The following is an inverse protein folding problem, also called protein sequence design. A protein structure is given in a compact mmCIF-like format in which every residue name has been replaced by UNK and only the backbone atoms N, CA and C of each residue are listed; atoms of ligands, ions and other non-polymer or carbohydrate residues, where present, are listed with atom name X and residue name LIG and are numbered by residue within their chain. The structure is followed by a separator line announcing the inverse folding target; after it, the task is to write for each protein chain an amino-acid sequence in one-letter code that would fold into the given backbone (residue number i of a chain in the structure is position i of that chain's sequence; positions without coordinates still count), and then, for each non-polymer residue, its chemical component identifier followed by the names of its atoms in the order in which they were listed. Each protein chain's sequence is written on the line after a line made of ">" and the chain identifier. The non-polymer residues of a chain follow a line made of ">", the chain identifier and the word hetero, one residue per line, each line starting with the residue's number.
data_IF_496556693329
#
_entry.id   IF_496556693329
#
_cell.length_a   1.000
_cell.length_b   1.000
_cell.length_c   1.000
_cell.angle_alpha   90.00
_cell.angle_beta   90.00
_cell.angle_gamma   90.00
#
_symmetry.space_group_name_H-M   'P 1'
#
loop_
_entity.id
_entity.type
_entity.pdbx_description
1 polymer ?
#
# COMPACT_ATOMS: atom_id res chain seq x y z
N UNK A 1 -49.80 15.33 50.06
CA UNK A 1 -49.37 15.30 48.97
C UNK A 1 -49.12 16.05 47.68
N UNK A 2 -49.38 17.27 47.86
CA UNK A 2 -48.60 18.53 47.14
C UNK A 2 -47.37 18.82 47.28
N UNK A 3 -46.58 18.99 48.82
CA UNK A 3 -45.46 18.70 48.80
C UNK A 3 -44.40 17.54 48.20
N UNK A 4 -44.85 16.07 48.07
CA UNK A 4 -44.56 15.30 47.77
C UNK A 4 -44.00 15.28 46.11
N UNK A 5 -44.93 16.02 45.34
CA UNK A 5 -45.03 15.96 44.22
C UNK A 5 -43.86 17.08 44.06
N UNK A 6 -44.10 18.60 44.84
CA UNK A 6 -43.12 19.48 44.52
C UNK A 6 -41.85 18.70 44.58
N UNK A 7 -41.35 18.11 46.01
CA UNK A 7 -40.09 17.59 46.49
C UNK A 7 -39.70 16.90 45.06
N UNK A 8 -40.39 15.56 43.97
CA UNK A 8 -39.99 14.59 43.26
C UNK A 8 -39.43 15.55 42.09
N UNK A 9 -40.37 16.87 41.48
CA UNK A 9 -40.09 17.41 40.39
C UNK A 9 -38.31 18.42 40.85
N UNK A 10 -38.77 18.55 41.77
CA UNK A 10 -36.79 19.40 42.26
C UNK A 10 -36.09 18.64 42.29
N UNK A 11 -36.29 17.14 42.38
CA UNK A 11 -35.31 16.15 42.41
C UNK A 11 -34.96 16.01 40.99
N UNK A 12 -36.40 15.63 40.07
CA UNK A 12 -35.90 15.29 38.85
C UNK A 12 -34.94 16.12 37.95
N UNK A 13 -35.63 17.77 38.09
CA UNK A 13 -34.87 18.77 37.51
C UNK A 13 -33.49 19.02 38.03
N UNK A 14 -33.08 18.37 39.32
CA UNK A 14 -31.38 18.41 39.76
C UNK A 14 -31.03 17.65 39.27
N UNK A 15 -31.42 16.15 38.94
CA UNK A 15 -30.83 15.29 38.25
C UNK A 15 -30.40 15.23 36.85
N UNK A 16 -31.46 15.94 36.23
CA UNK A 16 -31.62 16.50 34.97
C UNK A 16 -30.28 17.33 34.67
N UNK A 17 -30.20 18.20 35.44
CA UNK A 17 -28.80 19.35 35.40
C UNK A 17 -28.32 19.38 35.41
N UNK A 18 -27.90 17.86 36.55
CA UNK A 18 -26.11 17.30 37.24
C UNK A 18 -26.19 16.58 35.90
N UNK A 19 -26.71 15.40 35.07
CA UNK A 19 -26.53 14.70 34.13
C UNK A 19 -25.94 15.67 33.06
N UNK A 20 -27.06 16.74 32.52
CA UNK A 20 -26.40 18.10 31.13
C UNK A 20 -25.06 18.74 31.52
N UNK A 21 -24.85 18.69 32.94
CA UNK A 21 -23.41 19.34 32.65
C UNK A 21 -22.67 18.17 32.72
N UNK A 22 -22.82 17.03 33.64
CA UNK A 22 -21.52 15.93 33.02
C UNK A 22 -21.35 15.69 31.91
N UNK A 23 -22.30 15.32 30.91
CA UNK A 23 -22.40 15.32 29.78
C UNK A 23 -21.36 16.17 28.89
N UNK A 24 -22.05 17.69 29.41
CA UNK A 24 -21.12 18.72 28.68
C UNK A 24 -19.81 19.01 28.93
N UNK A 25 -19.44 18.41 30.41
CA UNK A 25 -18.09 18.83 30.58
C UNK A 25 -17.32 17.80 30.13
N UNK A 26 -17.77 16.41 29.51
CA UNK A 26 -17.12 15.85 29.09
C UNK A 26 -16.89 15.33 27.75
N UNK A 27 -18.03 16.50 26.97
CA UNK A 27 -17.63 16.86 25.74
C UNK A 27 -16.54 16.53 24.92
N UNK A 28 -15.81 17.73 25.44
CA UNK A 28 -14.48 18.01 25.12
C UNK A 28 -13.16 16.63 25.18
N UNK A 29 -13.72 15.88 25.72
CA UNK A 29 -12.78 14.35 26.13
C UNK A 29 -13.01 13.30 24.92
N UNK A 30 -14.26 13.50 24.52
CA UNK A 30 -14.92 12.75 23.27
C UNK A 30 -14.92 13.45 21.79
N UNK A 31 -14.43 14.57 22.04
CA UNK A 31 -13.92 15.28 20.63
C UNK A 31 -12.63 14.58 20.44
N UNK A 32 -11.52 14.62 21.90
CA UNK A 32 -10.59 14.38 21.52
C UNK A 32 -9.89 13.11 20.72
N UNK A 33 -10.73 11.93 21.64
CA UNK A 33 -10.91 10.54 21.39
C UNK A 33 -11.22 10.29 20.05
N UNK A 34 -12.31 11.12 19.45
CA UNK A 34 -12.78 10.62 18.48
C UNK A 34 -11.83 11.22 17.15
N UNK A 35 -11.22 12.43 17.43
CA UNK A 35 -9.75 12.76 16.29
C UNK A 35 -8.81 11.91 16.78
N UNK A 36 -8.59 11.53 17.98
CA UNK A 36 -7.01 10.40 17.85
C UNK A 36 -7.59 9.50 16.87
N UNK A 37 -9.14 8.50 17.46
CA UNK A 37 -9.54 7.56 16.36
C UNK A 37 -8.93 7.34 14.81
N UNK A 38 -9.36 8.98 14.08
CA UNK A 38 -9.20 9.26 12.92
C UNK A 38 -7.77 9.76 12.36
N UNK A 39 -6.80 9.89 13.63
CA UNK A 39 -5.36 10.16 13.38
C UNK A 39 -4.57 8.99 12.71
N UNK A 40 -3.94 9.39 11.48
CA UNK A 40 -3.16 8.55 10.74
C UNK A 40 -2.32 9.42 10.55
N UNK A 41 -0.69 8.88 10.84
CA UNK A 41 0.51 9.36 10.37
C UNK A 41 0.98 9.78 8.75
N UNK A 42 1.22 10.82 8.28
CA UNK A 42 1.54 11.43 7.27
C UNK A 42 0.68 11.55 6.53
N UNK A 43 -0.94 11.90 6.71
CA UNK A 43 -2.15 12.09 6.44
C UNK A 43 -2.64 13.68 6.93
N UNK A 44 -3.28 14.33 5.76
CA UNK A 44 -3.67 15.96 6.20
C UNK A 44 -4.54 15.78 7.09
N UNK A 45 -4.30 16.26 8.73
CA UNK A 45 -5.64 16.18 9.91
C UNK A 45 -6.04 17.92 9.95
N UNK A 46 -7.16 18.23 10.64
CA UNK A 46 -7.76 19.05 10.95
C UNK A 46 -6.06 19.72 12.27
N UNK A 47 -6.12 20.65 12.85
CA UNK A 47 -5.32 20.68 14.70
C UNK A 47 -6.70 20.18 15.41
N UNK A 48 -5.49 19.56 16.51
CA UNK A 48 -6.21 19.00 17.60
C UNK A 48 -7.16 19.82 18.42
N UNK A 49 -8.25 19.80 18.36
CA UNK A 49 -9.13 19.98 19.30
C UNK A 49 -8.71 20.86 20.18
N UNK A 50 -8.82 21.93 20.67
CA UNK A 50 -9.19 22.80 21.92
C UNK A 50 -9.76 23.65 22.51
N UNK A 51 -10.84 23.57 22.37
CA UNK A 51 -12.07 24.51 22.08
C UNK A 51 -12.39 23.93 23.84
N UNK A 52 -11.92 23.85 24.64
CA UNK A 52 -12.60 23.78 26.41
C UNK A 52 -11.78 24.53 27.18
N UNK A 53 -12.76 25.26 27.85
CA UNK A 53 -12.97 25.86 29.08
C UNK A 53 -11.74 25.49 30.75
N UNK A 54 -11.72 24.26 30.30
CA UNK A 54 -11.31 23.12 31.56
C UNK A 54 -9.92 23.18 31.63
N UNK A 55 -9.34 23.51 32.32
CA UNK A 55 -7.79 23.73 32.12
C UNK A 55 -7.18 22.01 32.32
N UNK A 56 -7.81 21.53 32.70
CA UNK A 56 -7.13 19.70 32.75
C UNK A 56 -7.05 19.47 31.30
N UNK A 57 -8.27 19.56 30.79
CA UNK A 57 -8.66 18.99 29.08
C UNK A 57 -7.81 20.02 28.37
N UNK A 58 -7.85 20.74 29.03
CA UNK A 58 -6.82 21.81 27.89
C UNK A 58 -5.19 21.28 27.83
N UNK A 59 -4.87 21.16 29.10
CA UNK A 59 -3.61 19.93 29.38
C UNK A 59 -3.15 19.11 28.54
N UNK A 60 -4.64 18.60 28.52
CA UNK A 60 -4.59 17.10 27.57
C UNK A 60 -4.33 17.39 26.26
N UNK A 61 -5.15 18.16 26.02
CA UNK A 61 -5.02 18.40 24.60
C UNK A 61 -3.65 19.06 23.66
N UNK A 62 -3.23 19.76 24.72
CA UNK A 62 -1.79 20.41 24.57
C UNK A 62 -0.60 19.41 24.71
N UNK A 63 -0.72 18.42 25.42
CA UNK A 63 -0.10 17.05 25.52
C UNK A 63 -0.18 15.99 24.41
N UNK A 64 -1.26 15.98 23.73
CA UNK A 64 -1.88 15.36 22.63
C UNK A 64 -1.19 15.91 21.59
N UNK A 65 -1.34 16.96 21.21
CA UNK A 65 -1.51 18.10 20.30
C UNK A 65 0.25 17.85 20.08
N UNK A 66 1.19 18.15 21.05
CA UNK A 66 2.84 17.63 21.04
C UNK A 66 3.08 16.36 20.90
N UNK A 67 2.35 15.01 21.41
CA UNK A 67 2.74 14.16 20.98
C UNK A 67 2.43 13.60 19.09
N UNK A 68 1.42 14.09 18.48
CA UNK A 68 1.25 13.92 17.76
C UNK A 68 2.28 14.93 16.58
N UNK A 69 2.30 15.59 16.87
CA UNK A 69 3.45 16.47 16.48
C UNK A 69 4.94 15.77 16.23
N UNK A 70 5.20 15.63 17.37
CA UNK A 70 6.28 14.65 17.77
C UNK A 70 6.49 13.25 17.02
N UNK A 71 5.53 12.46 16.49
CA UNK A 71 5.12 11.04 15.94
C UNK A 71 5.18 11.79 13.79
N UNK A 72 4.79 13.29 13.51
CA UNK A 72 4.72 13.27 12.54
C UNK A 72 5.93 13.54 11.90
N UNK A 73 6.73 14.64 13.19
CA UNK A 73 7.88 14.96 12.39
C UNK A 73 9.32 13.62 12.30
N UNK A 74 9.01 12.36 13.31
CA UNK A 74 9.78 11.32 13.22
C UNK A 74 8.90 10.34 11.98
N UNK A 75 7.73 10.42 11.83
CA UNK A 75 7.24 10.24 10.26
C UNK A 75 8.06 10.35 9.50
N UNK A 76 7.92 12.12 9.14
CA UNK A 76 9.07 12.53 8.41
C UNK A 76 10.80 12.16 7.82
N UNK A 77 10.86 12.22 9.02
CA UNK A 77 12.24 12.08 9.39
C UNK A 77 12.70 10.52 8.79
N UNK A 78 11.80 9.79 9.07
CA UNK A 78 12.13 8.43 8.37
C UNK A 78 12.24 7.91 7.02
N UNK A 79 11.01 8.76 6.94
CA UNK A 79 10.71 8.79 5.19
C UNK A 79 11.84 9.34 4.46
N UNK A 80 12.03 10.82 4.45
CA UNK A 80 13.45 11.51 4.38
C UNK A 80 14.62 10.65 4.12
N UNK A 81 14.98 10.03 5.30
CA UNK A 81 16.28 8.69 5.75
C UNK A 81 16.10 7.75 4.63
N UNK A 82 14.91 6.38 4.42
CA UNK A 82 14.28 6.09 3.21
C UNK A 82 15.12 6.57 1.85
N UNK A 83 14.39 7.64 1.78
CA UNK A 83 14.40 8.33 0.32
C UNK A 83 16.18 8.59 0.11
N UNK A 84 16.54 9.53 1.16
CA UNK A 84 18.11 9.79 0.92
C UNK A 84 19.12 8.36 1.20
N UNK A 85 19.06 7.46 1.89
CA UNK A 85 19.84 6.37 2.08
C UNK A 85 19.53 5.51 0.05
N UNK A 86 18.38 5.19 0.16
CA UNK A 86 18.22 4.97 -0.99
C UNK A 86 18.84 5.46 -2.61
N UNK A 87 18.95 6.41 -2.59
CA UNK A 87 19.43 7.38 -3.21
C UNK A 87 21.14 7.43 -3.39
N UNK A 88 21.69 7.26 -2.16
CA UNK A 88 22.66 7.00 -1.76
C UNK A 88 23.56 6.01 -2.58
N UNK A 89 22.44 4.79 -1.76
CA UNK A 89 22.65 3.31 -2.96
C UNK A 89 22.67 3.16 -3.97
N UNK A 90 22.20 4.04 -4.76
CA UNK A 90 22.13 3.54 -6.41
C UNK A 90 23.34 3.77 -7.06
N UNK A 91 24.14 4.36 -6.72
CA UNK A 91 25.51 5.11 -7.14
C UNK A 91 26.32 3.65 -7.10
N UNK A 92 26.84 3.44 -6.11
CA UNK A 92 27.71 2.54 -5.31
C UNK A 92 27.34 1.11 -6.41
N UNK A 93 26.01 0.69 -6.28
CA UNK A 93 25.32 -0.15 -6.76
C UNK A 93 25.74 -0.68 -8.00
N UNK A 94 25.49 0.16 -9.05
CA UNK A 94 25.81 0.95 -10.23
C UNK A 94 26.73 0.69 -10.71
N UNK A 95 28.11 1.07 -9.85
CA UNK A 95 29.30 1.17 -10.14
C UNK A 95 29.59 -0.65 -9.76
N UNK A 96 29.53 -1.19 -8.88
CA UNK A 96 29.43 -2.40 -8.74
C UNK A 96 29.18 -3.41 -10.15
N UNK A 97 27.95 -2.98 -10.28
CA UNK A 97 27.22 -3.86 -11.79
C UNK A 97 28.15 -3.32 -12.79
N UNK A 98 28.81 -2.55 -13.12
CA UNK A 98 29.76 -2.17 -13.92
C UNK A 98 30.88 -2.61 -13.67
N UNK A 99 31.13 -2.97 -12.55
CA UNK A 99 32.35 -3.73 -12.43
C UNK A 99 32.78 -5.09 -12.86
N UNK A 100 31.64 -5.39 -12.24
CA UNK A 100 31.21 -7.17 -12.89
C UNK A 100 30.94 -7.50 -14.11
N UNK A 101 30.07 -6.82 -15.05
CA UNK A 101 30.06 -6.50 -16.26
C UNK A 101 31.41 -6.64 -17.08
N UNK A 102 32.33 -5.39 -16.25
CA UNK A 102 33.53 -5.21 -17.15
C UNK A 102 34.45 -6.72 -16.91
N UNK A 103 34.16 -7.27 -16.23
CA UNK A 103 35.50 -8.37 -16.11
C UNK A 103 34.79 -9.63 -16.40
N UNK A 104 33.65 -9.89 -16.66
CA UNK A 104 32.48 -10.70 -17.52
C UNK A 104 32.77 -10.84 -19.30
N UNK A 105 33.16 -9.29 -19.58
CA UNK A 105 33.17 -9.12 -21.03
C UNK A 105 35.06 -9.16 -21.44
N UNK A 106 35.91 -8.60 -20.34
CA UNK A 106 37.14 -8.17 -20.70
C UNK A 106 38.08 -8.61 -19.39
N UNK A 107 37.85 -10.11 -19.15
CA UNK A 107 38.78 -10.93 -18.79
C UNK A 107 39.23 -12.58 -18.98
N UNK A 108 40.06 -13.46 -19.23
CA UNK A 108 39.97 -14.86 -19.13
C UNK A 108 39.57 -15.03 -17.57
N UNK A 109 38.36 -15.90 -17.76
CA UNK A 109 37.88 -16.64 -16.64
C UNK A 109 37.80 -17.77 -16.65
N UNK A 110 38.34 -18.73 -15.31
CA UNK A 110 37.94 -20.13 -15.78
C UNK A 110 36.42 -20.27 -15.45
N UNK A 111 35.84 -21.28 -15.24
CA UNK A 111 34.38 -21.67 -15.07
C UNK A 111 33.90 -21.23 -13.88
N UNK A 112 34.60 -21.42 -12.37
CA UNK A 112 34.24 -21.55 -11.36
C UNK A 112 34.31 -19.74 -11.11
N UNK A 113 35.03 -19.07 -11.75
CA UNK A 113 35.09 -17.74 -11.43
C UNK A 113 33.88 -16.84 -11.96
N UNK A 114 33.73 -17.74 -13.25
CA UNK A 114 32.33 -16.88 -14.53
C UNK A 114 31.41 -17.84 -13.47
N UNK A 115 31.19 -18.61 -12.93
CA UNK A 115 29.90 -19.19 -12.05
C UNK A 115 29.68 -18.21 -10.37
N UNK A 116 30.72 -17.93 -9.70
CA UNK A 116 30.65 -17.04 -8.66
C UNK A 116 30.45 -15.15 -9.11
N UNK A 117 30.90 -14.84 -10.07
CA UNK A 117 30.63 -13.40 -10.71
C UNK A 117 29.27 -14.00 -10.98
N UNK A 118 28.35 -14.28 -11.91
CA UNK A 118 27.34 -14.90 -12.06
C UNK A 118 26.32 -14.48 -10.97
N UNK A 119 26.52 -15.54 -10.05
CA UNK A 119 26.02 -15.25 -8.86
C UNK A 119 25.88 -14.24 -8.06
N UNK A 120 27.11 -13.44 -7.87
CA UNK A 120 27.16 -11.99 -7.56
C UNK A 120 26.85 -10.81 -8.15
N UNK A 121 26.63 -11.15 -9.30
CA UNK A 121 25.62 -10.30 -10.04
C UNK A 121 24.76 -10.42 -9.93
N UNK A 122 23.83 -11.84 -9.57
CA UNK A 122 22.12 -12.03 -9.17
C UNK A 122 21.98 -11.44 -8.28
N UNK A 123 22.78 -11.65 -6.84
CA UNK A 123 22.67 -11.00 -5.54
C UNK A 123 22.60 -9.65 -5.40
N UNK A 124 23.55 -8.83 -6.50
CA UNK A 124 23.47 -7.07 -6.75
C UNK A 124 22.25 -7.02 -7.61
N UNK A 125 21.71 -7.35 -8.46
CA UNK A 125 20.64 -7.07 -9.01
C UNK A 125 19.83 -6.83 -8.32
N UNK A 126 19.32 -8.31 -7.57
CA UNK A 126 18.16 -8.41 -6.50
C UNK A 126 18.38 -7.17 -5.25
N UNK A 127 19.59 -7.02 -4.76
CA UNK A 127 19.80 -5.43 -3.89
C UNK A 127 19.47 -4.23 -5.35
N UNK A 128 19.80 -4.15 -5.90
CA UNK A 128 19.21 -3.01 -6.96
C UNK A 128 17.59 -3.28 -7.21
N UNK A 129 17.47 -3.87 -7.38
CA UNK A 129 15.70 -3.99 -7.47
C UNK A 129 14.90 -3.80 -6.08
N UNK A 130 15.41 -4.49 -5.27
CA UNK A 130 15.20 -4.06 -3.72
C UNK A 130 15.04 -2.35 -3.45
N UNK A 131 16.49 -1.81 -3.80
CA UNK A 131 16.83 -0.87 -3.40
C UNK A 131 15.57 0.53 -4.56
N UNK A 132 15.31 0.09 -5.51
CA UNK A 132 13.84 0.65 -6.52
C UNK A 132 12.94 0.52 -6.34
N UNK A 133 12.73 -0.37 -5.43
CA UNK A 133 11.54 -0.43 -5.23
C UNK A 133 10.66 0.39 -3.65
N UNK A 134 12.17 0.38 -2.63
CA UNK A 134 11.62 1.13 -1.23
C UNK A 134 11.68 2.10 -1.41
N UNK A 135 12.69 3.08 -2.60
CA UNK A 135 12.68 4.40 -3.00
C UNK A 135 11.11 4.52 -3.89
N UNK A 136 10.88 3.81 -4.72
CA UNK A 136 9.64 4.38 -5.44
C UNK A 136 8.32 4.71 -4.46
N UNK A 137 8.42 3.19 -3.15
CA UNK A 137 7.33 3.14 -2.32
C UNK A 137 7.40 4.63 -1.21
N UNK A 138 8.98 5.20 -1.04
CA UNK A 138 9.21 6.30 -0.13
C UNK A 138 8.33 7.46 -1.16
N UNK A 139 7.91 7.17 -2.90
CA UNK A 139 8.37 8.66 -3.27
C UNK A 139 6.21 8.44 -2.94
N UNK A 140 5.29 7.30 -3.74
CA UNK A 140 4.31 7.27 -3.30
C UNK A 140 3.78 7.72 -2.03
N UNK A 141 4.16 7.51 -0.35
CA UNK A 141 4.24 7.94 0.84
C UNK A 141 4.41 8.97 0.89
N UNK A 142 5.02 9.87 0.28
CA UNK A 142 5.88 10.89 0.07
C UNK A 142 4.49 11.96 -1.05
N UNK A 143 3.59 11.64 -1.43
CA UNK A 143 2.64 12.35 -2.49
C UNK A 143 3.52 12.76 -3.40
N UNK A 144 4.77 12.65 -4.29
CA UNK A 144 5.43 12.87 -5.05
C UNK A 144 4.77 12.59 -6.62
N UNK A 145 3.68 11.93 -6.33
CA UNK A 145 2.94 11.87 -8.13
C UNK A 145 1.92 12.69 -7.92
N UNK A 146 1.85 13.97 -8.58
CA UNK A 146 1.18 15.10 -8.49
C UNK A 146 0.48 14.92 -9.74
N UNK A 147 1.07 14.66 -11.08
CA UNK A 147 -0.14 14.37 -12.09
C UNK A 147 -0.98 13.68 -12.29
N UNK A 148 -2.30 14.07 -11.88
CA UNK A 148 -3.48 13.14 -12.40
C UNK A 148 -4.18 13.22 -13.32
N UNK A 149 -4.93 12.12 -14.05
CA UNK A 149 -5.61 12.36 -15.92
C UNK A 149 -6.35 11.21 -15.77
N UNK A 150 -6.96 11.19 -16.76
CA UNK A 150 -7.93 9.79 -17.11
C UNK A 150 -7.34 9.14 -17.65
N UNK A 151 -7.08 8.07 -17.08
CA UNK A 151 -6.50 6.61 -17.33
C UNK A 151 -7.38 5.64 -17.59
N UNK A 152 -7.17 5.21 -18.97
CA UNK A 152 -7.96 3.99 -19.21
C UNK A 152 -6.93 2.53 -18.65
N UNK A 153 -7.67 2.32 -17.70
CA UNK A 153 -6.98 0.47 -17.19
C UNK A 153 -6.98 -0.39 -18.16
N UNK A 154 -8.03 -0.90 -19.37
CA UNK A 154 -8.24 -1.62 -20.27
C UNK A 154 -7.04 -1.84 -21.05
N UNK A 155 -6.51 -0.13 -21.81
CA UNK A 155 -5.22 -0.35 -22.77
C UNK A 155 -4.15 -0.86 -22.01
N UNK A 156 -3.98 -0.30 -20.46
CA UNK A 156 -2.51 -0.84 -19.88
C UNK A 156 -2.79 -2.17 -19.47
N UNK A 157 -3.98 -2.98 -19.38
CA UNK A 157 -3.91 -4.19 -18.81
C UNK A 157 -3.32 -4.98 -20.33
N UNK A 158 -4.08 -4.66 -21.61
CA UNK A 158 -4.03 -5.47 -22.79
C UNK A 158 -1.97 -5.10 -23.19
N UNK A 159 -1.86 -3.84 -22.91
CA UNK A 159 -0.03 -3.74 -23.35
C UNK A 159 0.42 -5.18 -22.52
N UNK A 160 0.45 -4.57 -21.19
CA UNK A 160 1.16 -5.27 -20.53
C UNK A 160 1.00 -6.81 -20.01
N UNK A 161 -0.25 -7.31 -20.96
CA UNK A 161 -0.29 -8.66 -20.59
C UNK A 161 0.22 -9.18 -21.92
N UNK A 162 0.19 -8.08 -23.04
CA UNK A 162 1.00 -8.95 -24.28
C UNK A 162 2.57 -9.04 -24.31
N UNK A 163 3.49 -7.86 -23.30
CA UNK A 163 4.73 -8.09 -22.61
C UNK A 163 4.58 -9.05 -21.89
N UNK A 164 4.29 -9.55 -21.12
CA UNK A 164 4.49 -10.68 -20.12
C UNK A 164 3.97 -11.88 -20.67
N UNK A 165 3.06 -12.19 -22.01
CA UNK A 165 2.92 -13.09 -22.76
C UNK A 165 4.53 -13.89 -23.36
N UNK A 166 5.27 -12.50 -23.42
CA UNK A 166 6.38 -12.82 -24.25
C UNK A 166 7.55 -13.54 -23.05
N UNK A 167 7.35 -12.22 -22.47
CA UNK A 167 8.44 -12.83 -21.02
C UNK A 167 8.40 -13.89 -20.20
N UNK A 168 7.35 -14.39 -19.89
CA UNK A 168 6.78 -15.67 -19.28
C UNK A 168 6.22 -16.71 -20.34
N UNK A 169 6.87 -16.87 -21.45
CA UNK A 169 6.17 -17.86 -22.65
C UNK A 169 6.40 -19.18 -22.41
N UNK A 170 7.97 -19.46 -21.13
CA UNK A 170 8.67 -20.39 -21.02
C UNK A 170 7.48 -21.14 -19.44
N UNK A 171 6.68 -20.39 -19.30
CA UNK A 171 5.86 -20.89 -18.35
C UNK A 171 4.34 -21.66 -18.82
N UNK A 172 4.75 -21.85 -20.33
CA UNK A 172 3.51 -22.08 -21.06
C UNK A 172 1.86 -22.13 -20.14
N UNK A 173 1.77 -20.91 -19.94
CA UNK A 173 0.57 -20.72 -18.71
C UNK A 173 -0.38 -20.17 -20.02
N UNK A 174 -1.93 -20.60 -19.73
CA UNK A 174 -3.16 -20.15 -20.58
C UNK A 174 -3.44 -18.86 -20.19
N UNK A 175 -3.26 -17.70 -20.89
CA UNK A 175 -3.86 -16.95 -20.30
C UNK A 175 -4.82 -15.98 -20.84
N UNK A 176 -5.90 -15.58 -20.51
CA UNK A 176 -7.56 -14.98 -20.87
C UNK A 176 -7.40 -13.29 -20.01
N UNK A 177 -8.14 -12.98 -20.98
CA UNK A 177 -8.46 -11.64 -21.15
C UNK A 177 -10.01 -11.49 -21.38
N UNK A 178 -11.07 -11.20 -19.92
CA UNK A 178 -12.51 -10.40 -20.23
C UNK A 178 -12.04 -9.46 -20.11
N UNK A 179 -13.30 -8.57 -20.90
CA UNK A 179 -13.58 -6.82 -20.55
C UNK A 179 -15.16 -7.21 -20.73
N UNK A 180 -15.66 -7.14 -19.90
CA UNK A 180 -16.65 -6.74 -19.49
C UNK A 180 -17.56 -5.26 -18.97
N UNK A 181 -16.32 -4.24 -19.34
CA UNK A 181 -16.78 -2.79 -19.35
C UNK A 181 -15.80 -2.22 -19.64
N UNK A 182 -15.66 -0.51 -19.65
CA UNK A 182 -14.36 0.47 -19.86
C UNK A 182 -13.96 0.56 -18.59
N UNK A 183 -12.95 0.58 -18.25
CA UNK A 183 -12.58 1.07 -16.78
C UNK A 183 -11.72 2.73 -16.94
N UNK A 184 -11.95 3.49 -16.52
CA UNK A 184 -11.02 4.49 -16.55
C UNK A 184 -11.15 5.34 -14.86
N UNK A 185 -10.10 5.55 -14.60
CA UNK A 185 -9.78 6.32 -13.51
C UNK A 185 -8.90 7.65 -14.08
N UNK A 186 -9.22 8.47 -12.69
CA UNK A 186 -8.39 9.76 -12.88
C UNK A 186 -7.21 9.56 -12.15
N UNK A 187 -5.98 9.13 -12.25
CA UNK A 187 -4.88 9.04 -11.29
C UNK A 187 -3.70 8.85 -12.35
N UNK A 188 -2.53 9.14 -11.69
CA UNK A 188 -1.48 9.05 -12.07
C UNK A 188 -0.86 7.90 -13.41
N UNK A 189 -0.24 7.95 -14.24
CA UNK A 189 -0.41 7.23 -15.51
C UNK A 189 0.93 5.57 -14.64
N UNK A 190 1.56 6.47 -14.19
CA UNK A 190 3.13 5.84 -13.84
C UNK A 190 2.34 4.70 -12.73
N UNK A 191 1.67 5.27 -11.50
CA UNK A 191 1.37 4.59 -10.75
C UNK A 191 0.08 3.50 -11.35
N UNK A 192 -0.88 3.73 -12.33
CA UNK A 192 -1.57 2.98 -12.84
C UNK A 192 -0.75 1.59 -13.37
N UNK A 193 0.23 2.23 -14.32
CA UNK A 193 0.52 0.80 -14.51
C UNK A 193 1.59 0.20 -13.82
N UNK A 194 2.15 0.90 -12.60
CA UNK A 194 3.00 0.04 -11.93
C UNK A 194 1.70 -0.61 -11.17
N UNK A 195 0.49 -0.20 -10.58
CA UNK A 195 0.04 -1.29 -9.93
C UNK A 195 -0.11 -2.37 -10.82
N UNK A 196 -0.66 -2.17 -12.04
CA UNK A 196 -1.05 -3.28 -12.87
C UNK A 196 0.02 -4.51 -13.25
N UNK A 197 1.20 -3.70 -13.10
CA UNK A 197 2.18 -4.53 -13.39
C UNK A 197 2.82 -5.58 -12.44
N UNK A 198 2.60 -4.85 -11.17
CA UNK A 198 2.86 -5.75 -9.38
C UNK A 198 2.04 -6.59 -9.47
N UNK A 199 0.35 -6.55 -10.14
CA UNK A 199 -0.65 -7.92 -9.78
C UNK A 199 -0.20 -8.33 -10.88
N UNK A 200 -0.23 -7.70 -12.07
CA UNK A 200 0.61 -9.24 -13.24
C UNK A 200 1.45 -9.92 -12.93
N UNK A 201 2.62 -9.09 -12.67
CA UNK A 201 3.93 -9.95 -12.70
C UNK A 201 3.76 -11.27 -11.81
N UNK A 202 3.30 -10.44 -9.94
CA UNK A 202 2.84 -11.64 -8.81
C UNK A 202 2.08 -12.79 -9.41
N UNK A 203 1.07 -12.80 -10.89
CA UNK A 203 0.02 -13.75 -10.89
C UNK A 203 0.85 -14.77 -12.00
N UNK A 204 1.95 -14.20 -12.36
CA UNK A 204 2.98 -15.04 -13.74
C UNK A 204 4.14 -15.55 -12.58
N UNK A 205 4.71 -15.00 -12.00
CA UNK A 205 6.01 -15.48 -10.97
C UNK A 205 5.35 -16.51 -10.51
N UNK A 206 4.13 -16.33 -9.96
CA UNK A 206 3.65 -17.24 -8.75
C UNK A 206 2.78 -18.46 -9.59
N UNK A 207 2.52 -18.40 -10.59
CA UNK A 207 1.99 -19.49 -11.04
C UNK A 207 2.49 -20.71 -11.43
N UNK A 208 1.82 -21.95 -11.35
CA UNK A 208 2.52 -23.49 -11.75
C UNK A 208 2.91 -23.32 -13.19
N UNK A 209 4.04 -24.61 -13.67
CA UNK A 209 4.02 -24.75 -15.35
C UNK A 209 2.62 -25.40 -15.82
N UNK A 210 2.17 -24.91 -16.76
CA UNK A 210 0.92 -25.10 -17.79
C UNK A 210 -0.68 -24.29 -16.86
N UNK A 211 -0.42 -23.60 -16.13
CA UNK A 211 -1.55 -23.02 -15.56
C UNK A 211 -1.85 -21.86 -16.22
N UNK A 212 -2.86 -20.99 -15.63
CA UNK A 212 -3.61 -19.79 -16.00
C UNK A 212 -3.38 -18.73 -15.14
N UNK A 213 -3.59 -17.77 -15.90
CA UNK A 213 -3.66 -16.59 -15.64
C UNK A 213 -5.06 -15.51 -16.22
N UNK A 214 -6.33 -15.75 -15.25
CA UNK A 214 -7.27 -14.74 -16.21
C UNK A 214 -7.48 -13.81 -15.54
N UNK A 215 -8.00 -12.52 -16.21
CA UNK A 215 -8.29 -11.02 -16.45
C UNK A 215 -9.24 -10.80 -16.48
N UNK A 216 -10.37 -10.44 -15.61
CA UNK A 216 -11.34 -9.58 -16.04
C UNK A 216 -11.40 -8.33 -15.65
N UNK A 217 -11.91 -7.64 -16.79
CA UNK A 217 -12.35 -6.21 -16.09
C UNK A 217 -13.77 -5.57 -16.15
N UNK A 218 -14.25 -4.92 -15.12
CA UNK A 218 -15.57 -4.29 -14.97
C UNK A 218 -15.27 -2.79 -14.86
N UNK A 219 -16.55 -2.44 -15.02
CA UNK A 219 -16.96 -1.15 -15.20
C UNK A 219 -16.19 -0.33 -13.92
N UNK A 220 -16.32 -0.79 -13.10
CA UNK A 220 -15.57 -0.67 -11.71
C UNK A 220 -14.89 -1.74 -10.84
N UNK A 221 -14.11 -2.39 -11.71
CA UNK A 221 -13.49 -3.38 -10.77
C UNK A 221 -12.23 -4.21 -11.93
N UNK A 222 -11.21 -4.43 -11.36
CA UNK A 222 -10.17 -5.24 -12.05
C UNK A 222 -10.19 -6.42 -11.33
N UNK A 223 -9.73 -7.79 -11.88
CA UNK A 223 -9.79 -9.00 -10.96
C UNK A 223 -8.75 -9.77 -12.08
N UNK A 224 -7.46 -10.12 -11.54
CA UNK A 224 -6.52 -10.79 -11.61
C UNK A 224 -6.71 -12.33 -10.97
N UNK A 225 -6.37 -13.23 -11.46
CA UNK A 225 -6.53 -14.31 -11.10
C UNK A 225 -5.63 -15.61 -11.50
N UNK A 226 -4.86 -16.45 -10.83
CA UNK A 226 -4.02 -17.18 -11.39
C UNK A 226 -3.85 -18.70 -10.31
N UNK A 227 -3.44 -19.84 -11.19
CA UNK A 227 -3.24 -20.70 -10.26
C UNK A 227 -1.89 -20.60 -9.68
N UNK A 228 -1.61 -21.32 -8.73
CA UNK A 228 -0.18 -21.27 -8.23
C UNK A 228 0.09 -22.47 -6.82
N UNK A 229 0.68 -21.71 -6.01
CA UNK A 229 0.51 -22.91 -5.04
C UNK A 229 -0.99 -23.38 -4.53
N UNK A 230 -1.24 -24.56 -3.68
CA UNK A 230 -2.33 -24.97 -3.22
C UNK A 230 -2.66 -24.43 -1.88
N UNK A 231 -2.08 -23.66 -1.20
CA UNK A 231 -1.75 -23.39 -0.16
C UNK A 231 -2.61 -21.76 -0.14
N UNK A 232 -3.98 -21.37 0.53
CA UNK A 232 -3.91 -19.63 0.62
C UNK A 232 -2.78 -19.29 1.07
N UNK A 233 -2.29 -18.00 0.79
CA UNK A 233 -1.43 -16.97 1.48
C UNK A 233 -2.50 -16.34 2.48
N UNK A 234 -1.40 -15.51 3.32
CA UNK A 234 -2.12 -15.04 4.77
C UNK A 234 -2.87 -13.93 4.00
N UNK A 235 -4.18 -13.92 4.13
CA UNK A 235 -4.70 -12.55 3.82
C UNK A 235 -4.57 -10.83 4.49
N UNK A 236 -4.29 -11.21 5.46
CA UNK A 236 -3.89 -9.89 6.30
C UNK A 236 -2.56 -9.67 6.45
N UNK A 237 -1.57 -10.61 6.02
CA UNK A 237 0.01 -9.88 6.18
C UNK A 237 0.50 -10.01 4.85
N UNK A 238 -0.43 -10.24 3.32
CA UNK A 238 0.19 -10.12 1.71
C UNK A 238 0.35 -9.26 1.56
N UNK A 239 0.14 -7.81 2.17
CA UNK A 239 0.33 -6.20 1.66
C UNK A 239 1.69 -5.93 2.40
N UNK A 240 1.72 -6.69 3.57
CA UNK A 240 2.73 -6.08 3.91
C UNK A 240 4.21 -5.87 3.59
N UNK A 241 5.48 -5.41 3.78
CA UNK A 241 6.32 -5.07 3.07
C UNK A 241 7.22 -6.26 4.06
N UNK A 242 7.99 -6.46 2.59
CA UNK A 242 8.79 -8.09 2.89
C UNK A 242 8.15 -9.20 3.01
N UNK A 243 6.55 -9.37 2.95
CA UNK A 243 5.98 -10.87 3.09
C UNK A 243 6.09 -11.44 1.38
N UNK A 244 6.66 -12.68 2.08
CA UNK A 244 6.96 -13.94 1.15
C UNK A 244 6.59 -14.97 1.37
N UNK A 245 5.00 -15.28 0.81
CA UNK A 245 4.18 -16.75 1.09
C UNK A 245 4.98 -17.91 0.72
N UNK A 246 6.03 -17.40 -0.52
CA UNK A 246 6.97 -18.76 -0.67
C UNK A 246 8.20 -17.83 -1.16
N UNK A 247 9.42 -18.38 -0.37
CA UNK A 247 10.81 -17.86 -0.45
C UNK A 247 11.67 -18.30 -2.04
N UNK A 248 10.38 -18.07 -3.61
CA UNK A 248 10.80 -17.51 -4.51
C UNK A 248 12.02 -16.59 -4.64
N UNK A 249 13.61 -16.73 -5.36
CA UNK A 249 14.77 -16.16 -5.32
C UNK A 249 14.77 -14.82 -5.89
N UNK A 250 13.35 -14.60 -6.89
CA UNK A 250 13.25 -13.53 -7.46
C UNK A 250 12.24 -12.29 -7.12
N UNK A 251 11.26 -12.47 -6.21
CA UNK A 251 10.90 -11.50 -5.20
C UNK A 251 11.56 -11.14 -4.19
N UNK A 252 10.71 -9.56 -4.04
CA UNK A 252 11.56 -8.84 -3.27
C UNK A 252 10.58 -8.35 -2.11
N UNK A 253 9.09 -9.33 -1.85
CA UNK A 253 8.45 -8.75 -1.05
C UNK A 253 7.84 -7.51 -1.02
N UNK A 254 7.57 -6.64 -2.13
CA UNK A 254 7.55 -5.55 -2.10
C UNK A 254 6.45 -5.15 -2.97
N UNK A 255 6.23 -5.74 -4.13
CA UNK A 255 5.20 -5.91 -5.22
C UNK A 255 3.70 -5.13 -4.97
N UNK A 256 3.62 -6.43 -3.69
CA UNK A 256 2.08 -6.35 -3.41
C UNK A 256 1.68 -5.22 -2.29
N UNK A 257 2.98 -5.13 -1.39
CA UNK A 257 2.84 -3.35 -0.31
C UNK A 257 3.07 -2.09 -1.80
N UNK A 258 3.61 -2.41 -2.91
CA UNK A 258 3.41 -1.11 -3.57
C UNK A 258 1.89 -1.20 -4.83
N UNK A 259 1.23 -2.13 -4.37
CA UNK A 259 -0.06 -1.83 -5.03
C UNK A 259 -1.04 -1.47 -3.90
N UNK A 260 -1.15 -1.91 -2.64
CA UNK A 260 -1.94 -1.48 -1.60
C UNK A 260 -1.43 0.18 -1.67
N UNK A 261 0.03 0.68 -1.87
CA UNK A 261 0.21 1.90 -1.06
C UNK A 261 -0.61 2.64 -2.12
N UNK A 262 -0.45 2.92 -3.47
CA UNK A 262 -0.99 2.84 -4.41
C UNK A 262 -2.35 3.14 -4.53
N UNK A 263 -3.14 2.15 -4.20
CA UNK A 263 -4.02 1.46 -3.59
C UNK A 263 -5.10 3.02 -2.60
N UNK A 264 -4.23 3.03 -1.36
CA UNK A 264 -4.41 3.92 -0.38
C UNK A 264 -4.57 5.13 -1.10
N UNK A 265 -3.51 5.43 -1.97
CA UNK A 265 -3.23 7.24 -2.14
C UNK A 265 -4.72 7.23 -2.81
N UNK A 266 -5.30 6.67 -4.01
CA UNK A 266 -6.48 6.81 -4.31
C UNK A 266 -7.78 6.49 -4.41
N UNK A 267 -7.92 5.94 -2.72
CA UNK A 267 -9.11 5.39 -2.49
C UNK A 267 -9.76 4.22 -3.17
N UNK A 268 -8.62 3.36 -3.82
CA UNK A 268 -9.17 2.26 -4.10
C UNK A 268 -9.07 1.01 -2.90
N UNK A 269 -9.71 0.20 -3.16
CA UNK A 269 -9.76 -1.21 -2.39
C UNK A 269 -9.00 -2.16 -3.34
N UNK A 270 -8.00 -2.83 -2.31
CA UNK A 270 -7.47 -4.37 -2.98
C UNK A 270 -7.70 -5.50 -2.10
N UNK A 271 -8.14 -6.68 -2.73
CA UNK A 271 -8.18 -7.45 -1.72
C UNK A 271 -7.83 -8.78 -2.53
N UNK A 272 -7.57 -9.88 -1.57
CA UNK A 272 -7.25 -11.06 -1.83
C UNK A 272 -8.26 -12.46 -1.22
N UNK A 273 -8.42 -13.21 -2.15
CA UNK A 273 -9.12 -14.68 -1.98
C UNK A 273 -8.19 -15.79 -3.11
N UNK A 274 -8.73 -16.85 -1.97
CA UNK A 274 -8.21 -18.06 -2.42
C UNK A 274 -9.49 -18.86 -2.33
N UNK A 275 -9.89 -19.25 -4.38
CA UNK A 275 -10.60 -19.99 -3.95
C UNK A 275 -10.70 -21.32 -5.45
N UNK A 276 -10.83 -22.56 -5.17
CA UNK A 276 -10.80 -23.07 -6.26
C UNK A 276 -9.26 -23.07 -6.84
N UNK A 277 -8.24 -23.12 -6.02
CA UNK A 277 -7.15 -23.65 -6.30
C UNK A 277 -6.42 -22.27 -7.09
N UNK A 278 -7.32 -20.80 -7.00
CA UNK A 278 -6.81 -19.84 -7.68
C UNK A 278 -6.59 -18.68 -6.65
N UNK A 279 -5.61 -18.21 -7.12
CA UNK A 279 -5.25 -16.93 -5.87
C UNK A 279 -5.77 -15.75 -6.67
N UNK A 280 -6.49 -14.86 -6.02
CA UNK A 280 -7.54 -14.15 -6.96
C UNK A 280 -7.03 -12.29 -5.92
N UNK A 281 -6.50 -11.85 -6.96
CA UNK A 281 -6.61 -10.16 -6.78
C UNK A 281 -7.71 -9.30 -6.89
N UNK A 282 -8.42 -8.67 -6.61
CA UNK A 282 -9.78 -7.85 -6.79
C UNK A 282 -9.48 -6.14 -6.11
N UNK A 283 -9.17 -5.61 -7.14
CA UNK A 283 -8.96 -3.98 -7.12
C UNK A 283 -10.69 -3.65 -7.37
N UNK A 284 -11.27 -3.00 -6.55
CA UNK A 284 -12.29 -2.12 -6.79
C UNK A 284 -12.19 -0.73 -6.85
N UNK A 285 -12.72 -0.37 -8.00
CA UNK A 285 -12.64 1.32 -8.23
C UNK A 285 -13.89 2.25 -7.93
N UNK A 286 -14.05 2.70 -6.60
CA UNK A 286 -15.02 3.61 -5.84
C UNK A 286 -15.07 4.95 -7.20
N UNK A 287 -15.78 4.38 -8.18
CA UNK A 287 -16.50 5.95 -8.98
C UNK A 287 -17.48 6.44 -8.00
N UNK A 288 -16.54 7.59 -7.81
CA UNK A 288 -17.46 9.19 -7.58
C UNK A 288 -18.78 8.81 -8.36
N UNK A 289 -20.10 8.67 -7.89
CA UNK A 289 -21.29 8.88 -8.49
C UNK A 289 -21.92 10.62 -8.20
N UNK A 290 -21.03 10.95 -9.19
CA UNK A 290 -21.34 12.63 -9.78
C UNK A 290 -23.07 12.89 -10.25
#
# INVERSE_FOLDING_TARGET
>A
NWILFLYIVLLVTLLTVCIWVFYRSLRPLYTLLNWLDSYLPGKQHGPVPNDTRIPEFRRLNEAAAQAVERSEQLFKQQKQFIGNASHELQTPLAVCNNRIEWLLDNTELTEEQMEELFKTKHTLNYIVRLNKSLLFLSRIDNGQFTNSRPVEINSIVKRLLDDYKEIFSHYKAHISLEEQGLLTITMNETLAESLISNLLKNAFIHNKEKGHVRVTIQADSLTIANTGQTEPLDSEHIFERFYQGSKKKESTGLGLAIAEAICRQYGLHISYRYQGEEHIFLLQFYLDKS
#
